data_IF_083419342601
#
_entry.id   IF_083419342601
#
_cell.length_a   1.000
_cell.length_b   1.000
_cell.length_c   1.000
_cell.angle_alpha   90.00
_cell.angle_beta   90.00
_cell.angle_gamma   90.00
#
_symmetry.space_group_name_H-M   'P 1'
#
loop_
_entity.id
_entity.type
_entity.pdbx_description
1 polymer ?
#
# COMPACT_ATOMS: atom_id res chain seq x y z
N UNK A 1 17.41 -0.65 -24.32
CA UNK A 1 16.30 0.42 -24.25
C UNK A 1 14.85 -0.02 -24.82
N UNK A 2 14.03 1.31 -24.24
CA UNK A 2 12.83 1.08 -25.12
C UNK A 2 13.46 1.20 -26.71
N UNK A 3 12.21 0.48 -27.27
CA UNK A 3 12.10 0.92 -29.03
C UNK A 3 11.86 2.45 -29.10
N UNK A 4 12.41 3.05 -29.76
CA UNK A 4 12.27 4.44 -30.09
C UNK A 4 10.63 4.69 -30.12
N UNK A 5 9.48 3.75 -30.98
CA UNK A 5 8.11 4.07 -31.00
C UNK A 5 7.42 4.16 -29.67
N UNK A 6 7.97 3.04 -28.38
CA UNK A 6 7.21 3.73 -27.32
C UNK A 6 7.66 4.89 -26.36
N UNK A 7 9.57 5.39 -26.82
CA UNK A 7 9.96 6.89 -26.61
C UNK A 7 9.00 7.66 -27.35
N UNK A 8 8.69 7.74 -28.69
CA UNK A 8 7.79 8.79 -29.02
C UNK A 8 6.28 8.83 -28.34
N UNK A 9 6.00 7.46 -27.99
CA UNK A 9 4.11 7.85 -27.52
C UNK A 9 5.04 8.11 -25.95
N UNK A 10 5.57 7.97 -25.42
CA UNK A 10 5.21 8.81 -24.27
C UNK A 10 5.80 10.07 -24.28
N UNK A 11 6.49 10.52 -25.63
CA UNK A 11 6.84 11.77 -25.42
C UNK A 11 5.39 12.54 -26.23
N UNK A 12 4.56 11.83 -27.19
CA UNK A 12 3.24 12.74 -27.24
C UNK A 12 2.47 12.90 -26.20
N UNK A 13 2.26 12.08 -24.80
CA UNK A 13 1.82 12.71 -23.72
C UNK A 13 2.22 13.59 -23.38
N UNK A 14 3.00 14.38 -23.59
CA UNK A 14 3.86 15.24 -22.96
C UNK A 14 3.33 16.65 -23.70
N UNK A 15 3.52 16.74 -25.13
CA UNK A 15 2.83 17.50 -25.91
C UNK A 15 1.35 18.40 -25.40
N UNK A 16 0.85 17.53 -25.22
CA UNK A 16 -0.97 18.38 -25.10
C UNK A 16 -0.93 18.97 -23.75
N UNK A 17 -0.26 19.56 -22.70
CA UNK A 17 -0.49 19.97 -21.88
C UNK A 17 -1.75 21.37 -22.31
N UNK A 18 -2.74 21.36 -21.39
CA UNK A 18 -3.76 22.62 -21.51
C UNK A 18 -3.20 23.79 -20.70
N UNK A 19 -3.18 24.75 -21.48
CA UNK A 19 -2.62 26.21 -21.04
C UNK A 19 -2.93 25.73 -19.55
N UNK A 20 -1.81 26.55 -18.67
CA UNK A 20 -1.48 26.85 -17.57
C UNK A 20 -2.93 27.48 -16.25
N UNK A 21 -3.53 27.01 -15.85
CA UNK A 21 -4.33 27.54 -15.16
C UNK A 21 -4.03 29.21 -13.99
N UNK A 22 -4.59 29.87 -13.77
CA UNK A 22 -4.56 31.07 -13.23
C UNK A 22 -3.33 30.92 -11.94
N UNK A 23 -3.61 29.43 -11.12
CA UNK A 23 -2.39 29.03 -10.37
C UNK A 23 -1.30 28.62 -10.20
N UNK A 24 -1.08 28.30 -11.65
CA UNK A 24 0.37 27.57 -12.12
C UNK A 24 0.98 28.21 -13.41
N UNK A 25 1.91 28.20 -13.48
CA UNK A 25 3.11 28.81 -14.13
C UNK A 25 4.17 27.63 -14.46
N UNK A 26 4.83 28.30 -15.83
CA UNK A 26 6.07 27.49 -16.28
C UNK A 26 7.12 27.59 -15.67
N UNK A 27 7.99 26.19 -15.73
CA UNK A 27 9.35 26.08 -15.04
C UNK A 27 9.90 27.43 -15.21
N UNK A 28 10.38 27.86 -16.28
CA UNK A 28 11.20 28.99 -16.76
C UNK A 28 10.26 30.32 -16.67
N UNK A 29 9.11 30.22 -16.48
CA UNK A 29 8.42 31.59 -15.69
C UNK A 29 8.70 32.07 -14.16
N UNK A 30 8.31 30.41 -13.19
CA UNK A 30 9.04 30.23 -12.27
C UNK A 30 10.71 31.20 -11.64
N UNK A 31 11.41 30.39 -12.22
CA UNK A 31 12.81 30.82 -12.96
C UNK A 31 12.93 32.13 -12.82
N UNK A 32 12.45 32.32 -13.78
CA UNK A 32 12.32 33.85 -14.26
C UNK A 32 12.45 35.02 -12.92
N UNK A 33 11.01 34.45 -12.34
CA UNK A 33 10.49 35.22 -11.22
C UNK A 33 11.62 35.44 -10.16
N UNK A 34 12.00 34.49 -10.05
CA UNK A 34 13.28 33.77 -8.75
C UNK A 34 14.23 34.59 -9.01
N UNK A 35 14.72 34.92 -10.32
CA UNK A 35 16.10 35.68 -10.70
C UNK A 35 16.44 37.07 -10.00
N UNK A 36 14.79 37.70 -9.93
CA UNK A 36 14.17 38.82 -9.92
C UNK A 36 14.44 39.34 -8.43
N UNK A 37 14.08 38.35 -7.21
CA UNK A 37 14.33 37.95 -6.23
C UNK A 37 15.72 38.05 -5.31
N UNK A 38 15.73 39.85 -4.79
CA UNK A 38 17.35 39.79 -4.51
C UNK A 38 17.32 40.15 -2.84
N UNK A 39 16.39 39.45 -2.44
CA UNK A 39 16.43 39.19 -0.72
C UNK A 39 17.26 38.60 -0.33
N UNK A 40 17.06 37.73 1.20
CA UNK A 40 17.48 36.69 1.73
C UNK A 40 16.97 36.41 2.28
N UNK A 41 17.07 34.52 1.93
CA UNK A 41 16.10 33.94 2.46
C UNK A 41 16.82 33.05 3.83
N UNK A 42 15.88 33.70 4.60
CA UNK A 42 16.36 32.98 6.14
C UNK A 42 15.43 31.57 6.59
N UNK A 43 15.90 30.60 7.03
CA UNK A 43 15.44 29.33 7.29
C UNK A 43 14.59 28.96 8.19
N UNK A 44 13.68 28.94 8.37
CA UNK A 44 12.30 28.96 9.77
C UNK A 44 12.99 27.65 10.55
N UNK A 45 12.84 28.09 11.40
CA UNK A 45 14.08 27.41 12.95
C UNK A 45 12.56 26.67 13.36
N UNK A 46 11.58 26.94 13.14
CA UNK A 46 10.36 26.21 14.01
C UNK A 46 10.03 24.75 13.03
N UNK A 47 10.91 23.59 13.99
CA UNK A 47 10.76 22.34 13.43
C UNK A 47 9.56 22.04 13.31
N UNK A 48 8.29 22.50 14.72
CA UNK A 48 7.54 21.92 14.75
C UNK A 48 6.52 22.62 14.45
N UNK A 49 6.37 23.57 13.31
CA UNK A 49 5.29 24.04 12.20
C UNK A 49 5.03 23.15 11.16
N UNK A 50 4.00 23.43 10.97
CA UNK A 50 3.00 22.48 9.96
C UNK A 50 4.02 22.35 8.72
N UNK A 51 4.56 21.73 7.56
CA UNK A 51 5.55 21.85 6.54
C UNK A 51 4.74 21.06 5.72
N UNK A 52 3.93 20.31 5.78
CA UNK A 52 3.58 19.41 4.56
C UNK A 52 2.22 18.87 4.71
N UNK A 53 1.68 18.70 3.92
CA UNK A 53 0.14 18.53 3.84
C UNK A 53 -0.42 17.42 2.75
N UNK A 54 -1.00 16.10 3.24
CA UNK A 54 -1.22 15.17 2.25
C UNK A 54 -2.30 14.65 2.24
N UNK A 55 -3.39 14.31 1.60
CA UNK A 55 -4.10 13.75 1.36
C UNK A 55 -4.34 12.06 1.68
N UNK A 56 -5.14 11.63 2.18
CA UNK A 56 -5.40 10.39 2.60
C UNK A 56 -6.29 9.28 1.46
N UNK A 57 -5.46 7.92 1.04
CA UNK A 57 -6.42 7.89 0.05
C UNK A 57 -7.94 7.40 -0.11
N UNK A 58 -8.50 7.76 1.19
CA UNK A 58 -10.33 7.76 1.24
C UNK A 58 -10.75 5.86 0.98
N UNK A 59 -9.82 5.09 0.91
CA UNK A 59 -10.01 3.61 1.05
C UNK A 59 -11.07 3.35 1.95
N UNK A 60 -11.27 4.07 3.04
CA UNK A 60 -12.09 3.52 4.44
C UNK A 60 -13.12 5.02 4.87
N UNK A 61 -13.51 5.51 3.78
CA UNK A 61 -13.92 6.85 4.02
C UNK A 61 -14.05 8.02 3.44
N UNK A 62 -14.55 9.38 3.48
CA UNK A 62 -13.46 10.59 2.55
C UNK A 62 -12.58 10.73 2.90
N UNK A 63 -11.62 11.31 1.96
CA UNK A 63 -10.24 11.40 2.01
C UNK A 63 -10.16 12.60 3.16
N UNK A 64 -8.82 12.57 4.21
CA UNK A 64 -8.48 13.55 4.89
C UNK A 64 -7.18 14.20 4.95
N UNK A 65 -6.91 15.29 5.13
CA UNK A 65 -5.83 15.98 4.98
C UNK A 65 -4.68 15.82 6.06
N UNK A 66 -3.91 15.22 5.99
CA UNK A 66 -2.85 14.89 7.09
C UNK A 66 -1.58 15.70 7.25
N UNK A 67 -1.36 16.63 8.76
CA UNK A 67 -0.11 17.80 8.27
C UNK A 67 0.37 17.00 9.22
N UNK A 68 2.21 16.82 8.50
CA UNK A 68 3.03 17.03 9.23
C UNK A 68 3.72 17.87 9.47
N UNK A 69 4.99 18.31 10.39
CA UNK A 69 5.80 19.60 10.60
C UNK A 69 7.25 18.55 10.09
N UNK A 70 7.90 19.74 9.79
CA UNK A 70 9.58 19.55 9.38
C UNK A 70 10.17 18.52 10.61
N UNK A 71 10.20 18.38 11.86
CA UNK A 71 10.46 17.42 12.57
C UNK A 71 9.66 15.77 12.55
N UNK A 72 8.53 15.24 11.89
CA UNK A 72 8.43 13.93 11.40
C UNK A 72 8.71 14.25 10.04
N UNK A 73 9.41 14.66 9.22
CA UNK A 73 9.78 14.67 7.74
C UNK A 73 11.15 13.95 8.54
N UNK A 74 11.86 14.80 8.97
CA UNK A 74 13.28 14.71 9.52
C UNK A 74 13.41 13.01 10.59
N UNK A 75 12.34 12.75 11.24
CA UNK A 75 12.50 11.46 11.43
C UNK A 75 12.30 10.37 10.86
N UNK A 76 11.52 10.61 9.91
CA UNK A 76 11.53 9.55 8.93
C UNK A 76 12.57 9.64 7.75
N UNK A 77 12.58 10.26 8.05
CA UNK A 77 14.66 10.21 7.22
C UNK A 77 15.64 9.95 8.35
N UNK A 78 15.49 10.18 9.42
CA UNK A 78 16.49 8.92 10.13
C UNK A 78 16.20 7.65 9.80
N UNK A 79 15.07 7.33 10.47
CA UNK A 79 14.68 5.82 9.84
C UNK A 79 14.86 4.87 8.64
N UNK A 80 15.14 5.78 7.91
CA UNK A 80 14.99 5.34 6.36
C UNK A 80 16.61 5.20 6.02
N UNK A 81 17.30 6.00 6.90
CA UNK A 81 18.59 6.43 6.60
C UNK A 81 19.54 5.07 7.37
N UNK A 82 18.79 4.50 8.79
CA UNK A 82 18.94 3.05 9.24
C UNK A 82 19.17 1.68 8.40
N UNK A 83 18.29 2.42 7.65
CA UNK A 83 17.64 0.68 6.47
C UNK A 83 18.77 0.89 6.01
N UNK A 84 19.85 1.76 5.48
CA UNK A 84 20.87 1.41 4.55
C UNK A 84 19.86 2.41 3.06
N UNK A 85 18.89 2.96 3.30
CA UNK A 85 18.13 3.77 2.17
C UNK A 85 18.90 5.00 2.36
N UNK A 86 20.59 4.68 1.86
CA UNK A 86 21.62 6.01 1.51
C UNK A 86 21.66 6.65 0.02
N UNK A 87 22.32 7.04 -0.49
CA UNK A 87 22.68 7.77 -1.55
C UNK A 87 22.98 6.60 -2.80
N UNK A 88 23.49 5.53 -1.95
CA UNK A 88 23.53 4.39 -2.56
C UNK A 88 22.51 3.33 -3.57
N UNK A 89 21.03 3.83 -2.88
CA UNK A 89 19.93 3.83 -3.65
C UNK A 89 19.93 4.38 -4.89
N UNK A 90 20.46 4.41 -5.57
CA UNK A 90 20.32 5.41 -6.99
C UNK A 90 19.70 5.00 -7.98
N UNK A 91 19.07 5.09 -9.22
CA UNK A 91 17.82 5.66 -8.85
C UNK A 91 17.24 4.80 -8.34
N UNK A 92 16.03 5.55 -7.24
CA UNK A 92 14.89 5.20 -6.95
C UNK A 92 13.72 5.62 -7.80
N UNK A 93 13.00 4.70 -8.23
CA UNK A 93 11.61 4.91 -9.14
C UNK A 93 10.26 4.98 -8.07
N UNK A 94 9.70 6.13 -8.41
CA UNK A 94 8.43 6.31 -7.56
C UNK A 94 7.31 6.81 -8.47
N UNK A 95 6.55 5.59 -8.80
CA UNK A 95 5.25 5.59 -9.45
C UNK A 95 4.14 6.35 -9.01
N UNK A 96 4.41 6.52 -7.89
CA UNK A 96 3.36 7.34 -7.13
C UNK A 96 4.10 8.20 -5.98
N UNK A 97 3.34 9.38 -6.25
CA UNK A 97 3.29 10.59 -5.19
C UNK A 97 2.95 9.96 -3.61
N UNK A 98 3.36 9.06 -2.96
CA UNK A 98 3.06 8.99 -1.84
C UNK A 98 3.64 9.72 -1.05
N UNK A 99 2.88 10.54 -0.57
CA UNK A 99 3.16 11.53 -0.27
C UNK A 99 4.21 11.64 1.22
N UNK A 100 4.27 11.70 2.06
CA UNK A 100 5.36 11.82 3.16
C UNK A 100 6.55 11.23 2.78
N UNK A 101 6.58 9.36 2.52
CA UNK A 101 7.56 9.23 1.93
C UNK A 101 8.08 9.47 1.01
N UNK A 102 7.97 10.21 0.32
CA UNK A 102 8.20 11.23 -0.90
C UNK A 102 9.51 12.20 -0.71
N UNK A 103 8.72 12.88 0.56
CA UNK A 103 9.79 14.04 1.13
C UNK A 103 10.99 13.51 1.71
N UNK A 104 10.81 12.24 2.25
CA UNK A 104 11.63 11.92 3.81
C UNK A 104 13.03 11.14 2.76
N UNK A 105 12.60 10.47 1.39
CA UNK A 105 13.36 10.03 0.08
C UNK A 105 13.87 11.29 -0.38
N UNK A 106 13.31 11.92 -0.57
CA UNK A 106 13.81 13.32 -1.67
C UNK A 106 15.58 13.93 -1.04
N UNK A 107 15.22 14.28 0.18
CA UNK A 107 16.58 14.53 1.56
C UNK A 107 17.69 13.17 1.32
N UNK A 108 17.44 12.29 1.16
CA UNK A 108 18.15 10.98 1.28
C UNK A 108 19.20 10.11 -0.35
N UNK A 109 17.41 10.71 -0.94
CA UNK A 109 18.11 9.57 -2.28
C UNK A 109 17.46 10.31 -3.56
N UNK A 110 18.09 10.01 -4.35
CA UNK A 110 17.89 10.41 -6.36
C UNK A 110 16.79 9.60 -6.61
N UNK A 111 15.67 10.71 -6.60
CA UNK A 111 14.28 9.52 -7.46
C UNK A 111 14.26 9.92 -8.85
N UNK A 112 13.86 8.62 -9.17
CA UNK A 112 13.19 8.90 -10.54
C UNK A 112 11.63 9.32 -10.03
N UNK A 113 10.93 10.67 -10.39
CA UNK A 113 9.81 11.53 -10.55
C UNK A 113 9.23 11.00 -11.96
N UNK A 114 8.55 9.88 -11.56
CA UNK A 114 7.72 9.59 -13.20
C UNK A 114 6.85 10.53 -13.20
N UNK A 115 6.50 11.24 -14.64
CA UNK A 115 5.55 12.31 -14.44
C UNK A 115 4.27 11.99 -14.55
N UNK A 116 3.94 10.60 -14.91
CA UNK A 116 2.52 9.54 -14.30
C UNK A 116 1.63 10.01 -15.05
N UNK A 117 1.41 9.73 -16.70
CA UNK A 117 0.16 9.88 -17.62
C UNK A 117 -0.56 8.87 -17.56
N UNK A 118 -0.10 7.72 -17.44
CA UNK A 118 -1.16 6.76 -17.86
C UNK A 118 -0.50 5.61 -16.81
N UNK A 119 -1.21 5.23 -16.00
CA UNK A 119 -1.21 4.07 -15.02
C UNK A 119 -0.92 2.67 -16.07
N UNK A 120 -1.49 2.32 -17.13
CA UNK A 120 -0.93 0.90 -17.83
C UNK A 120 0.30 1.14 -18.88
N UNK A 121 1.07 2.36 -18.46
CA UNK A 121 2.55 2.44 -19.17
C UNK A 121 3.67 2.43 -18.26
N UNK A 122 3.54 2.10 -16.86
CA UNK A 122 4.25 1.78 -15.82
C UNK A 122 5.72 0.51 -16.04
N UNK A 123 5.53 -0.01 -16.91
CA UNK A 123 5.83 -1.10 -17.71
C UNK A 123 7.17 -1.01 -18.25
N UNK A 124 6.25 -0.08 -19.39
CA UNK A 124 7.88 0.92 -20.23
C UNK A 124 8.26 2.34 -19.46
N UNK A 125 7.77 2.79 -18.92
CA UNK A 125 8.65 3.32 -17.78
C UNK A 125 9.66 2.95 -17.00
N UNK A 126 9.63 1.84 -16.96
CA UNK A 126 10.05 0.80 -15.60
C UNK A 126 11.52 -0.10 -16.28
N UNK A 127 11.15 0.31 -18.01
CA UNK A 127 12.15 -0.13 -18.46
C UNK A 127 13.23 0.97 -19.16
N UNK A 128 12.43 1.89 -19.61
CA UNK A 128 13.19 3.11 -19.41
C UNK A 128 14.47 3.69 -19.01
N UNK A 129 13.87 3.97 -17.71
CA UNK A 129 14.24 4.48 -16.65
C UNK A 129 15.44 3.65 -15.75
N UNK A 130 14.99 2.44 -16.27
CA UNK A 130 15.85 0.80 -15.46
C UNK A 130 16.55 1.25 -13.59
N UNK A 131 15.38 1.44 -12.79
CA UNK A 131 15.68 2.10 -11.73
C UNK A 131 16.28 0.68 -10.84
N UNK A 132 16.82 0.97 -9.87
CA UNK A 132 17.49 0.11 -8.96
C UNK A 132 16.58 -0.10 -7.59
N UNK A 133 15.65 0.38 -7.10
CA UNK A 133 14.75 0.39 -5.86
C UNK A 133 13.58 0.52 -6.74
N UNK A 134 12.03 -0.42 -6.29
CA UNK A 134 10.72 -0.20 -6.92
C UNK A 134 9.88 -0.10 -5.11
N UNK A 135 9.83 0.87 -4.65
CA UNK A 135 8.96 0.95 -3.66
C UNK A 135 7.17 1.26 -4.58
N UNK A 136 6.50 0.40 -4.50
CA UNK A 136 5.64 0.09 -5.38
C UNK A 136 4.24 0.13 -4.82
N UNK A 137 3.34 -0.11 -5.57
CA UNK A 137 2.13 -0.32 -5.22
C UNK A 137 1.21 -1.77 -5.41
N UNK A 138 0.58 -2.54 -5.32
CA UNK A 138 0.21 -3.76 -5.72
C UNK A 138 -0.43 -3.56 -7.15
N UNK A 139 -1.14 -2.53 -7.28
CA UNK A 139 -1.65 -2.20 -8.83
C UNK A 139 -0.38 -2.09 -9.99
N UNK A 140 0.77 -1.50 -9.59
CA UNK A 140 1.46 -1.14 -10.71
C UNK A 140 2.69 -2.64 -10.75
N UNK A 141 2.79 -3.18 -9.23
CA UNK A 141 3.22 -4.60 -10.09
C UNK A 141 2.01 -5.86 -11.06
N UNK A 142 1.20 -5.41 -10.81
CA UNK A 142 0.27 -6.53 -11.30
C UNK A 142 0.34 -6.27 -12.89
N UNK A 143 0.31 -4.80 -13.36
CA UNK A 143 0.66 -4.07 -14.30
C UNK A 143 1.57 -4.34 -14.89
N UNK A 144 2.83 -4.31 -14.69
CA UNK A 144 4.32 -4.57 -14.70
C UNK A 144 4.43 -6.17 -15.50
N UNK A 145 3.72 -7.00 -14.44
CA UNK A 145 3.49 -8.36 -14.62
C UNK A 145 2.92 -8.82 -15.85
N UNK A 146 1.81 -8.36 -16.16
CA UNK A 146 0.54 -8.73 -17.21
C UNK A 146 0.34 -7.81 -18.26
N UNK A 147 0.78 -6.85 -18.53
CA UNK A 147 0.75 -6.20 -19.72
C UNK A 147 1.43 -6.80 -21.26
N UNK A 148 2.23 -7.70 -20.26
CA UNK A 148 2.59 -9.00 -21.32
C UNK A 148 3.79 -7.90 -23.05
N UNK A 149 4.44 -6.21 -22.11
CA UNK A 149 5.42 -5.59 -22.74
C UNK A 149 7.02 -5.97 -22.44
N UNK A 150 6.93 -6.39 -20.67
CA UNK A 150 8.26 -7.11 -20.88
C UNK A 150 8.60 -7.81 -21.42
N UNK A 151 10.05 -7.63 -22.07
CA UNK A 151 10.24 -8.60 -22.38
C UNK A 151 10.92 -10.29 -21.99
N UNK A 152 10.62 -11.27 -22.16
CA UNK A 152 11.31 -12.54 -21.49
C UNK A 152 12.47 -12.40 -20.97
N UNK A 153 13.14 -12.13 -21.90
CA UNK A 153 14.53 -11.69 -21.75
C UNK A 153 15.27 -10.69 -21.33
N UNK A 154 13.97 -9.47 -20.57
CA UNK A 154 14.58 -8.32 -20.06
C UNK A 154 15.40 -8.68 -18.77
N UNK A 155 16.62 -7.83 -18.87
CA UNK A 155 17.47 -8.29 -17.71
C UNK A 155 17.33 -6.99 -16.30
N UNK A 156 16.55 -7.43 -15.07
CA UNK A 156 16.62 -7.08 -14.53
C UNK A 156 17.08 -6.92 -12.80
N UNK A 157 18.90 -7.63 -13.55
CA UNK A 157 20.09 -7.72 -12.80
C UNK A 157 20.27 -6.66 -12.07
N UNK A 158 20.01 -5.36 -12.21
CA UNK A 158 20.27 -4.07 -11.91
C UNK A 158 19.53 -3.60 -10.81
N UNK A 159 18.37 -4.47 -10.18
CA UNK A 159 17.35 -4.19 -9.68
C UNK A 159 17.48 -4.79 -8.34
N UNK A 160 17.69 -3.57 -6.71
CA UNK A 160 18.71 -4.37 -5.96
C UNK A 160 17.36 -4.39 -4.32
N UNK A 161 16.40 -3.39 -4.75
CA UNK A 161 15.36 -3.75 -3.98
C UNK A 161 14.01 -3.63 -4.63
N UNK A 162 13.04 -4.75 -4.27
CA UNK A 162 11.46 -4.62 -5.22
C UNK A 162 10.52 -4.43 -3.85
N UNK A 163 9.33 -4.02 -4.10
CA UNK A 163 8.29 -4.69 -2.97
C UNK A 163 7.17 -3.81 -3.02
N UNK A 164 6.25 -3.85 -2.24
CA UNK A 164 4.94 -3.50 -2.56
C UNK A 164 4.26 -2.89 -1.06
N UNK A 165 3.52 -2.17 -0.84
CA UNK A 165 3.56 -1.42 0.29
C UNK A 165 1.69 -0.55 -0.14
N UNK A 166 0.56 -0.65 0.89
CA UNK A 166 -0.16 0.30 1.42
C UNK A 166 -1.20 -0.31 0.75
N UNK A 167 -1.25 -1.74 0.40
CA UNK A 167 -2.04 -2.59 0.36
C UNK A 167 -2.08 -4.27 1.36
N UNK A 168 -2.44 -5.00 1.53
CA UNK A 168 -1.94 -6.65 2.03
C UNK A 168 -2.04 -7.28 0.14
N UNK A 169 -1.06 -7.84 0.38
CA UNK A 169 -0.72 -8.99 -0.53
C UNK A 169 -0.81 -10.37 -0.20
N UNK A 170 -1.73 -11.10 -0.95
CA UNK A 170 -1.94 -12.52 -0.54
C UNK A 170 -1.02 -13.58 -0.83
N UNK A 171 -0.82 -14.52 -0.83
CA UNK A 171 0.91 -15.41 -0.82
C UNK A 171 0.92 -16.08 -2.62
N UNK A 172 -0.40 -15.98 -3.13
CA UNK A 172 -0.27 -16.63 -4.29
C UNK A 172 0.18 -14.53 -5.24
N UNK A 173 -0.15 -13.53 -4.71
CA UNK A 173 0.63 -12.61 -5.34
C UNK A 173 1.78 -12.30 -4.86
N UNK A 174 2.18 -12.62 -3.61
CA UNK A 174 3.72 -12.75 -3.38
C UNK A 174 4.71 -13.93 -4.31
N UNK A 175 3.87 -14.78 -4.10
CA UNK A 175 4.70 -15.95 -4.92
C UNK A 175 4.99 -15.37 -6.59
N UNK A 176 3.80 -14.77 -7.17
CA UNK A 176 3.86 -14.48 -8.35
C UNK A 176 4.95 -13.32 -8.39
N UNK A 177 4.54 -12.52 -7.97
CA UNK A 177 5.71 -11.15 -7.95
C UNK A 177 6.78 -11.27 -7.83
N UNK A 178 7.70 -12.70 -7.27
CA UNK A 178 8.82 -12.85 -6.36
C UNK A 178 9.58 -13.84 -7.80
N UNK A 179 8.72 -14.83 -8.36
CA UNK A 179 8.66 -15.51 -9.61
C UNK A 179 9.16 -14.62 -10.90
N UNK A 180 8.48 -13.74 -11.03
CA UNK A 180 8.90 -12.38 -11.82
C UNK A 180 9.86 -12.24 -11.59
N UNK A 181 10.69 -11.75 -10.65
CA UNK A 181 11.87 -11.44 -10.66
C UNK A 181 12.82 -12.23 -10.87
N UNK A 182 12.66 -13.27 -10.72
CA UNK A 182 13.71 -14.26 -10.69
C UNK A 182 13.78 -14.86 -12.42
N UNK A 183 12.38 -15.04 -12.71
CA UNK A 183 12.38 -15.52 -14.28
C UNK A 183 13.34 -14.06 -15.06
N UNK A 184 13.14 -13.00 -14.58
CA UNK A 184 13.92 -12.13 -15.25
C UNK A 184 15.55 -11.52 -14.42
N UNK A 185 16.05 -12.21 -14.61
CA UNK A 185 17.02 -12.55 -13.41
C UNK A 185 17.96 -11.49 -12.39
N UNK A 186 17.00 -10.88 -11.64
CA UNK A 186 16.95 -9.88 -10.64
C UNK A 186 17.05 -11.11 -9.17
N UNK A 187 18.19 -10.74 -8.78
CA UNK A 187 18.26 -11.42 -7.44
C UNK A 187 18.10 -10.78 -5.93
N UNK A 188 17.26 -9.54 -6.56
CA UNK A 188 16.32 -9.28 -5.10
C UNK A 188 14.95 -10.14 -4.80
N UNK A 189 15.09 -9.67 -3.15
CA UNK A 189 13.27 -10.56 -2.92
C UNK A 189 12.47 -9.77 -3.29
N UNK A 190 11.53 -10.00 -3.38
CA UNK A 190 10.63 -9.10 -3.21
C UNK A 190 9.89 -9.18 -1.70
N UNK A 191 9.48 -7.87 -1.16
CA UNK A 191 9.17 -7.67 -0.17
C UNK A 191 8.03 -6.50 0.34
N UNK A 192 7.31 -6.98 1.54
CA UNK A 192 6.10 -6.26 1.47
C UNK A 192 6.49 -5.11 2.71
N UNK A 193 6.31 -3.95 2.66
CA UNK A 193 6.04 -2.76 3.69
C UNK A 193 5.09 -2.61 4.33
N UNK A 194 4.46 -2.05 5.29
CA UNK A 194 3.37 -1.59 6.17
C UNK A 194 3.70 0.33 6.60
N UNK A 195 2.78 0.74 6.20
CA UNK A 195 2.85 2.15 6.87
C UNK A 195 1.74 2.68 6.48
N UNK A 196 1.14 4.10 6.97
CA UNK A 196 0.24 4.77 6.72
C UNK A 196 0.42 6.31 6.40
N UNK A 197 -0.20 7.44 5.73
CA UNK A 197 -0.16 8.86 5.63
C UNK A 197 0.19 9.19 6.96
N UNK A 198 -0.69 8.75 8.04
CA UNK A 198 -0.44 9.25 9.52
C UNK A 198 0.57 9.00 10.22
N UNK A 199 1.77 7.96 10.03
CA UNK A 199 2.86 8.04 10.30
C UNK A 199 3.60 8.44 9.16
N UNK A 200 3.65 9.14 8.48
CA UNK A 200 4.39 9.74 7.62
C UNK A 200 5.32 8.62 6.68
N UNK A 201 5.33 7.20 6.79
CA UNK A 201 5.90 6.95 5.62
C UNK A 201 6.09 4.92 6.23
N UNK A 202 6.62 4.03 6.31
CA UNK A 202 6.41 2.71 6.64
C UNK A 202 6.85 2.66 7.90
N UNK A 203 6.26 1.99 8.87
CA UNK A 203 6.07 1.83 10.24
C UNK A 203 6.85 0.43 10.46
N UNK A 204 6.93 -0.48 9.71
CA UNK A 204 7.47 -1.79 9.81
C UNK A 204 7.90 -1.76 8.50
N UNK A 205 9.66 -2.78 8.62
CA UNK A 205 10.00 -3.24 7.42
C UNK A 205 10.27 -4.73 7.24
N UNK A 206 10.21 -5.37 6.27
CA UNK A 206 10.36 -7.55 6.52
C UNK A 206 11.75 -7.01 6.78
N UNK A 207 12.41 -8.30 7.53
CA UNK A 207 13.55 -8.52 7.95
C UNK A 207 13.86 -9.93 6.49
N UNK A 208 15.09 -10.08 6.31
CA UNK A 208 15.37 -10.68 5.18
C UNK A 208 15.17 -12.42 5.50
N UNK A 209 15.75 -12.82 6.94
CA UNK A 209 15.43 -13.50 7.39
C UNK A 209 14.17 -14.41 7.84
N UNK A 210 12.93 -13.74 7.57
CA UNK A 210 11.52 -14.57 7.38
C UNK A 210 11.26 -14.34 6.36
N UNK A 211 10.12 -15.75 6.09
CA UNK A 211 9.75 -15.60 4.70
C UNK A 211 8.69 -14.19 5.10
N UNK A 212 8.06 -13.75 4.01
CA UNK A 212 7.37 -13.09 3.28
C UNK A 212 5.93 -13.84 2.87
N UNK A 213 5.25 -13.88 3.78
CA UNK A 213 4.01 -14.40 3.77
C UNK A 213 2.72 -14.24 5.17
N UNK A 214 1.66 -14.81 4.58
CA UNK A 214 0.35 -14.68 5.77
C UNK A 214 0.59 -13.28 6.29
N UNK A 215 0.81 -12.39 5.68
CA UNK A 215 0.80 -10.53 5.93
C UNK A 215 1.72 -10.36 6.73
N UNK A 216 3.01 -10.88 7.27
CA UNK A 216 3.65 -10.65 7.23
C UNK A 216 4.81 -9.08 7.02
N UNK A 217 4.52 -8.21 7.73
CA UNK A 217 4.94 -7.19 7.30
C UNK A 217 6.59 -6.24 7.77
N UNK A 218 7.55 -7.55 8.90
CA UNK A 218 8.39 -7.41 8.85
C UNK A 218 8.04 -6.64 10.75
N UNK A 219 9.24 -6.10 10.86
CA UNK A 219 9.65 -5.46 12.27
C UNK A 219 9.20 -4.45 12.55
N UNK A 220 9.79 -3.36 13.35
CA UNK A 220 9.29 -2.21 13.96
C UNK A 220 10.36 -1.38 13.32
N UNK A 221 10.22 -0.17 12.61
CA UNK A 221 10.87 1.08 11.71
C UNK A 221 12.07 1.17 13.37
N UNK A 222 13.47 1.74 13.07
CA UNK A 222 14.16 2.22 14.08
C UNK A 222 13.32 3.46 14.76
N UNK A 223 13.03 3.44 15.95
CA UNK A 223 12.70 4.39 16.76
C UNK A 223 11.26 4.51 16.64
N UNK A 224 10.53 3.69 16.43
CA UNK A 224 9.50 3.65 16.02
C UNK A 224 8.59 1.98 17.31
N UNK A 225 7.88 2.43 18.16
CA UNK A 225 6.93 1.32 18.95
C UNK A 225 5.69 1.00 18.09
N UNK A 226 5.76 -0.39 17.97
CA UNK A 226 4.04 -0.98 17.46
C UNK A 226 4.08 -1.69 18.87
N UNK A 227 2.65 -1.37 19.19
CA UNK A 227 1.90 -2.16 19.95
C UNK A 227 0.64 -3.05 19.60
N UNK A 228 0.41 -3.95 20.01
CA UNK A 228 -0.88 -4.40 19.44
C UNK A 228 -2.33 -4.28 20.96
N UNK A 229 -3.34 -3.63 20.72
CA UNK A 229 -4.51 -3.13 21.41
C UNK A 229 -5.49 -3.73 21.48
N UNK A 230 -6.28 -4.07 22.15
CA UNK A 230 -7.60 -4.49 22.20
C UNK A 230 -8.88 -3.64 21.61
N UNK A 231 -9.63 -3.37 20.55
CA UNK A 231 -10.21 -2.65 19.85
C UNK A 231 -11.03 -1.86 20.57
N UNK A 232 -11.08 -0.60 20.46
CA UNK A 232 -11.60 0.08 21.12
C UNK A 232 -11.57 0.51 22.51
N UNK A 233 -10.39 0.18 22.77
CA UNK A 233 -10.06 0.10 24.65
C UNK A 233 -8.80 0.68 24.49
N UNK A 234 -7.51 1.15 25.61
CA UNK A 234 -6.45 1.18 25.75
C UNK A 234 -5.65 -0.27 26.25
N UNK A 235 -6.33 -1.05 26.60
CA UNK A 235 -5.77 -2.52 26.65
C UNK A 235 -5.00 -3.12 25.82
N UNK A 236 -3.43 -2.97 26.19
CA UNK A 236 -2.80 -3.80 25.42
C UNK A 236 -2.49 -4.60 25.56
N UNK A 237 -2.37 -6.12 24.44
CA UNK A 237 -2.43 -7.11 24.24
C UNK A 237 -1.27 -7.95 24.03
N UNK A 238 -0.99 -8.69 24.50
CA UNK A 238 0.16 -9.79 24.55
C UNK A 238 0.38 -10.29 23.08
N UNK A 239 1.67 -10.82 23.02
CA UNK A 239 2.29 -11.51 21.72
C UNK A 239 1.33 -12.59 20.96
N UNK A 240 1.15 -12.79 19.83
CA UNK A 240 0.12 -13.53 19.47
C UNK A 240 -1.03 -13.50 19.24
N UNK A 241 -1.54 -12.54 20.13
CA UNK A 241 -2.96 -12.11 20.24
C UNK A 241 -3.66 -11.02 19.11
N UNK A 242 -4.32 -10.86 18.54
CA UNK A 242 -5.23 -10.26 17.08
C UNK A 242 -5.55 -9.36 17.85
N UNK A 243 -5.49 -7.93 17.42
CA UNK A 243 -5.98 -6.57 17.80
C UNK A 243 -6.00 -5.58 16.99
N UNK A 244 -6.13 -4.16 17.45
CA UNK A 244 -5.29 -3.45 16.52
C UNK A 244 -4.25 -2.54 16.49
N UNK A 245 -3.86 -2.44 15.45
CA UNK A 245 -2.33 -2.39 15.56
C UNK A 245 -1.77 -0.80 15.99
N UNK A 246 -0.84 -0.12 16.94
CA UNK A 246 -0.92 1.20 17.17
C UNK A 246 0.69 1.05 16.75
N UNK A 247 1.07 2.80 16.19
CA UNK A 247 2.23 3.07 16.40
C UNK A 247 2.72 4.23 16.94
N UNK A 248 3.56 3.93 17.44
CA UNK A 248 4.58 5.18 18.16
C UNK A 248 5.52 5.59 17.75
N UNK A 249 6.10 7.02 17.02
CA UNK A 249 7.45 7.28 16.59
C UNK A 249 7.42 8.68 15.98
N UNK A 250 8.49 9.02 15.49
CA UNK A 250 8.69 10.10 15.04
C UNK A 250 8.27 10.63 13.87
N UNK A 251 7.89 9.82 13.51
CA UNK A 251 6.91 9.87 11.71
C UNK A 251 5.15 10.35 12.15
N UNK A 252 4.97 9.84 13.66
CA UNK A 252 3.78 10.66 13.87
C UNK A 252 2.62 11.54 13.34
N UNK A 253 2.09 11.82 12.73
CA UNK A 253 1.35 13.37 12.10
C UNK A 253 0.92 14.49 13.17
N UNK A 254 1.26 15.77 13.09
CA UNK A 254 0.47 16.28 13.91
C UNK A 254 -0.86 16.38 14.18
N UNK A 255 -1.71 15.77 12.63
CA UNK A 255 -3.23 15.45 13.30
C UNK A 255 -3.84 15.65 11.97
N UNK A 256 -5.00 15.66 11.43
CA UNK A 256 -5.78 15.90 10.15
C UNK A 256 -6.10 17.43 10.68
N UNK A 257 -6.99 18.15 9.77
CA UNK A 257 -7.29 19.77 9.55
C UNK A 257 -8.60 19.59 10.02
N UNK A 258 -8.97 18.32 10.12
CA UNK A 258 -10.21 17.71 11.13
C UNK A 258 -9.87 17.59 13.01
N UNK A 259 -10.23 18.54 13.82
CA UNK A 259 -9.53 18.41 15.46
C UNK A 259 -10.24 16.92 16.02
N UNK A 260 -11.74 17.11 15.39
CA UNK A 260 -12.32 15.50 16.23
C UNK A 260 -11.75 14.26 15.34
N UNK A 261 -11.49 14.33 13.86
CA UNK A 261 -10.49 13.07 13.62
C UNK A 261 -8.94 13.24 13.88
N UNK A 262 -8.55 13.64 14.24
CA UNK A 262 -6.97 13.65 14.85
C UNK A 262 -7.49 12.84 16.31
N UNK A 263 -8.41 13.86 17.31
CA UNK A 263 -8.78 13.08 18.28
C UNK A 263 -8.85 11.28 18.69
N UNK A 264 -9.61 11.27 17.61
CA UNK A 264 -10.28 9.79 17.46
C UNK A 264 -8.97 8.99 16.91
N UNK A 265 -8.10 9.50 16.28
CA UNK A 265 -6.75 8.70 15.96
C UNK A 265 -5.46 8.64 16.75
N UNK A 266 -5.43 9.65 17.21
CA UNK A 266 -4.07 10.12 18.05
C UNK A 266 -4.75 10.37 19.58
N UNK A 267 -3.90 8.84 20.33
CA UNK A 267 -3.99 8.82 21.42
C UNK A 267 -3.03 9.59 22.47
N UNK A 268 -3.33 10.48 23.38
CA UNK A 268 -1.48 10.75 24.20
C UNK A 268 -1.98 10.21 25.80
N UNK A 269 -0.72 8.90 26.24
CA UNK A 269 -0.75 8.08 26.94
C UNK A 269 -0.47 8.92 28.37
N UNK A 270 -0.16 8.77 29.37
CA UNK A 270 -0.32 9.22 31.02
C UNK A 270 1.80 9.62 30.41
N UNK A 271 2.06 9.03 29.69
CA UNK A 271 3.56 9.31 29.70
C UNK A 271 3.95 10.76 28.48
N UNK A 272 3.26 10.68 27.90
CA UNK A 272 2.88 12.24 27.12
C UNK A 272 3.20 11.45 25.36
N UNK A 273 3.71 10.39 25.21
CA UNK A 273 3.52 9.78 24.13
C UNK A 273 2.28 9.66 23.16
N UNK A 274 2.67 10.01 21.71
CA UNK A 274 1.55 9.87 21.22
C UNK A 274 1.54 8.60 20.58
N UNK A 275 0.37 8.58 20.69
CA UNK A 275 -0.26 6.55 19.75
C UNK A 275 -0.80 7.06 18.51
N UNK A 276 -0.60 6.37 17.26
CA UNK A 276 -1.14 6.25 16.16
C UNK A 276 -2.35 5.13 16.38
N UNK A 277 -3.47 5.25 16.09
CA UNK A 277 -4.64 4.34 15.57
C UNK A 277 -4.00 3.98 14.59
N UNK A 278 -3.97 3.19 13.98
CA UNK A 278 -4.16 2.57 12.44
C UNK A 278 -5.83 2.31 11.82
N UNK A 279 -5.91 1.66 12.57
CA UNK A 279 -7.57 0.91 12.12
C UNK A 279 -7.63 -0.18 11.65
N UNK A 280 -6.14 -0.66 11.94
CA UNK A 280 -5.70 -2.24 10.92
C UNK A 280 -6.02 -3.27 12.35
N UNK A 281 -5.83 -4.18 11.77
CA UNK A 281 -5.97 -5.33 12.74
C UNK A 281 -4.83 -6.39 12.70
N UNK A 282 -4.40 -6.90 13.52
CA UNK A 282 -3.41 -7.81 13.26
C UNK A 282 -2.72 -8.57 15.03
N UNK A 283 -1.39 -8.74 14.32
CA UNK A 283 -0.54 -9.34 15.89
C UNK A 283 0.97 -9.30 15.68
N UNK A 284 1.45 -9.01 16.74
CA UNK A 284 2.92 -9.26 16.54
C UNK A 284 3.22 -10.28 17.31
N UNK A 285 4.28 -11.12 16.88
CA UNK A 285 4.85 -12.37 17.51
C UNK A 285 5.92 -12.01 18.37
N UNK A 286 6.77 -12.71 19.53
CA UNK A 286 7.82 -12.65 20.65
C UNK A 286 8.77 -12.08 19.96
N UNK A 287 9.55 -12.51 18.42
CA UNK A 287 10.65 -11.93 18.09
C UNK A 287 10.17 -10.72 17.38
N UNK A 288 9.31 -10.02 17.76
CA UNK A 288 8.74 -8.58 17.55
C UNK A 288 8.29 -8.76 15.73
N UNK A 289 8.00 -9.70 15.06
CA UNK A 289 7.11 -9.73 13.61
C UNK A 289 5.62 -9.30 13.78
N UNK A 290 5.35 -8.37 12.57
CA UNK A 290 4.28 -8.22 12.72
C UNK A 290 3.14 -8.46 11.57
N UNK A 291 1.99 -8.87 11.69
CA UNK A 291 1.41 -9.49 11.11
C UNK A 291 0.32 -8.46 10.77
N UNK A 292 -0.46 -8.07 9.65
CA UNK A 292 -1.06 -6.71 9.53
C UNK A 292 -2.09 -7.62 8.57
N UNK A 293 -3.29 -7.44 8.86
CA UNK A 293 -4.51 -9.02 8.57
C UNK A 293 -5.45 -8.21 7.81
N UNK A 294 -6.04 -7.04 8.04
CA UNK A 294 -7.47 -6.54 7.44
C UNK A 294 -7.62 -5.08 8.09
N UNK A 295 -8.23 -4.63 7.51
CA UNK A 295 -8.33 -2.96 8.03
C UNK A 295 -9.93 -2.98 8.47
N UNK A 296 -10.09 -2.21 9.71
CA UNK A 296 -11.60 -2.27 9.87
C UNK A 296 -11.25 -3.32 11.19
N UNK A 297 -13.25 -3.17 10.82
CA UNK A 297 -13.18 -4.85 12.19
C UNK A 297 -13.37 -6.05 11.80
N UNK A 298 -12.76 -6.97 12.30
CA UNK A 298 -12.40 -8.29 12.17
C UNK A 298 -13.81 -9.10 12.90
N UNK A 299 -14.48 -9.07 12.18
CA UNK A 299 -15.81 -9.96 13.29
C UNK A 299 -15.56 -11.55 13.46
N UNK A 300 -16.14 -11.83 15.00
CA UNK A 300 -15.81 -13.36 15.18
C UNK A 300 -16.77 -14.33 15.15
N UNK A 301 -16.67 -14.77 14.71
CA UNK A 301 -17.34 -16.34 14.24
C UNK A 301 -16.57 -17.81 14.64
N UNK A 302 -17.49 -18.42 15.85
CA UNK A 302 -17.19 -20.31 16.08
C UNK A 302 -15.61 -20.23 16.11
N UNK A 303 -15.23 -19.14 17.06
CA UNK A 303 -13.71 -19.30 17.21
C UNK A 303 -12.69 -18.76 16.09
N UNK A 304 -12.93 -18.25 15.41
CA UNK A 304 -12.20 -17.58 14.08
C UNK A 304 -12.66 -16.63 13.63
N UNK A 305 -11.98 -15.59 13.35
CA UNK A 305 -12.23 -14.18 12.39
C UNK A 305 -12.37 -14.08 11.19
N UNK A 306 -13.41 -13.48 10.72
CA UNK A 306 -13.78 -12.77 9.16
C UNK A 306 -12.45 -11.50 8.66
N UNK A 307 -11.15 -12.19 8.98
CA UNK A 307 -9.85 -11.12 8.26
C UNK A 307 -9.70 -11.69 6.83
N UNK A 308 -10.27 -10.42 5.77
CA UNK A 308 -9.77 -10.71 4.54
C UNK A 308 -8.49 -11.47 4.29
N UNK A 309 -7.16 -10.86 4.37
CA UNK A 309 -6.00 -11.28 4.16
C UNK A 309 -6.16 -13.09 4.04
N UNK A 310 -6.18 -13.56 5.46
CA UNK A 310 -6.23 -14.43 6.26
C UNK A 310 -7.16 -15.64 5.00
N UNK A 311 -7.89 -15.14 5.04
CA UNK A 311 -9.18 -16.06 3.83
C UNK A 311 -8.65 -16.21 2.65
N UNK A 312 -8.28 -15.10 1.59
CA UNK A 312 -7.27 -15.00 0.64
C UNK A 312 -6.20 -16.07 0.14
N UNK A 313 -5.24 -15.91 1.47
CA UNK A 313 -4.06 -17.12 1.85
C UNK A 313 -4.44 -18.45 1.49
N UNK A 314 -5.69 -18.91 2.60
CA UNK A 314 -5.83 -20.16 2.07
C UNK A 314 -6.61 -20.43 0.76
N UNK A 315 -7.06 -19.54 -0.02
CA UNK A 315 -7.13 -20.02 -1.66
C UNK A 315 -6.08 -19.92 -1.83
N UNK A 316 -4.92 -19.20 -2.04
CA UNK A 316 -3.70 -19.10 -2.82
C UNK A 316 -2.65 -20.58 -2.38
N UNK A 317 -3.01 -20.86 -1.26
CA UNK A 317 -2.07 -22.20 -0.98
C UNK A 317 -2.96 -23.50 -0.84
N UNK A 318 -4.36 -23.17 -1.44
CA UNK A 318 -4.61 -24.26 -1.62
C UNK A 318 -4.60 -24.33 -3.57
N UNK A 319 -3.87 -23.42 -4.02
CA UNK A 319 -3.55 -23.46 -5.65
C UNK A 319 -4.82 -23.98 -6.01
N UNK A 320 -6.39 -22.87 -6.27
CA UNK A 320 -7.11 -23.37 -7.07
C UNK A 320 -7.37 -23.39 -8.23
N UNK A 321 -7.07 -24.43 -9.01
CA UNK A 321 -7.16 -24.50 -10.46
C UNK A 321 -8.03 -23.49 -11.28
N UNK A 322 -7.47 -22.84 -11.67
CA UNK A 322 -8.74 -21.92 -12.70
C UNK A 322 -8.50 -20.80 -12.28
N UNK A 323 -8.06 -20.44 -10.90
CA UNK A 323 -8.20 -19.23 -10.15
C UNK A 323 -7.34 -18.07 -10.37
N UNK A 324 -7.43 -17.12 -11.36
CA UNK A 324 -6.07 -16.53 -11.53
C UNK A 324 -5.57 -15.23 -10.81
N UNK A 325 -6.83 -14.68 -10.39
CA UNK A 325 -6.96 -13.66 -9.41
C UNK A 325 -7.82 -13.82 -7.93
N UNK A 326 -7.86 -13.74 -7.00
CA UNK A 326 -9.47 -13.71 -5.96
C UNK A 326 -9.14 -12.54 -4.84
N UNK A 327 -9.89 -11.87 -4.01
CA UNK A 327 -10.03 -11.63 -2.90
C UNK A 327 -11.47 -11.29 -2.33
N UNK A 328 -11.37 -10.99 -1.23
CA UNK A 328 -12.87 -11.22 -0.12
C UNK A 328 -13.17 -9.60 0.05
N UNK A 329 -14.69 -9.49 -0.03
CA UNK A 329 -15.02 -8.22 1.01
C UNK A 329 -16.06 -9.22 1.61
N UNK A 330 -15.89 -8.75 2.32
CA UNK A 330 -16.86 -8.16 3.83
C UNK A 330 -17.77 -7.23 3.95
N UNK A 331 -19.25 -7.68 3.91
CA UNK A 331 -20.18 -7.05 4.40
C UNK A 331 -20.90 -7.24 5.50
N UNK A 332 -21.75 -6.16 6.30
CA UNK A 332 -22.85 -6.60 7.33
C UNK A 332 -24.00 -7.77 6.54
N UNK A 333 -24.43 -8.29 7.47
CA UNK A 333 -25.71 -9.06 6.54
C UNK A 333 -26.92 -8.51 6.68
N UNK A 334 -27.53 -8.13 5.57
CA UNK A 334 -28.73 -7.31 5.75
C UNK A 334 -29.81 -7.66 6.77
N UNK A 335 -30.17 -9.16 7.22
CA UNK A 335 -31.12 -9.52 8.09
C UNK A 335 -31.08 -9.50 9.23
N UNK A 336 -29.73 -9.80 9.70
CA UNK A 336 -28.48 -10.01 10.78
C UNK A 336 -27.92 -8.94 11.22
N UNK A 337 -27.60 -7.25 11.37
CA UNK A 337 -27.45 -6.39 11.87
C UNK A 337 -26.16 -6.75 12.69
N UNK A 338 -25.66 -7.69 13.40
CA UNK A 338 -24.61 -7.93 14.03
C UNK A 338 -23.68 -8.63 13.64
N UNK A 339 -24.36 -9.30 12.10
CA UNK A 339 -23.38 -10.31 11.37
C UNK A 339 -23.10 -9.89 10.16
N UNK A 340 -21.65 -10.48 9.66
CA UNK A 340 -20.56 -10.08 8.54
C UNK A 340 -21.29 -11.24 7.20
N UNK A 341 -21.03 -10.83 6.51
CA UNK A 341 -21.10 -11.98 5.66
C UNK A 341 -19.77 -11.92 4.01
N UNK A 342 -19.25 -12.88 3.96
CA UNK A 342 -18.35 -12.70 3.11
C UNK A 342 -18.87 -13.41 1.52
N UNK A 343 -18.42 -12.70 0.70
CA UNK A 343 -18.47 -12.26 -0.69
C UNK A 343 -17.17 -12.96 -1.33
N UNK A 344 -16.97 -13.61 -2.47
CA UNK A 344 -15.58 -14.03 -2.59
C UNK A 344 -15.75 -13.53 -4.66
N UNK A 345 -14.60 -12.70 -4.79
CA UNK A 345 -14.62 -12.17 -6.00
C UNK A 345 -13.42 -12.91 -6.49
N UNK A 346 -13.56 -13.89 -7.69
CA UNK A 346 -12.32 -14.02 -8.81
C UNK A 346 -12.35 -13.33 -10.12
N UNK A 347 -10.67 -13.47 -10.49
CA UNK A 347 -10.98 -13.59 -12.10
C UNK A 347 -10.00 -15.01 -12.37
N UNK A 348 -10.67 -15.32 -13.01
CA UNK A 348 -10.78 -16.82 -13.79
C UNK A 348 -9.61 -16.79 -15.42
N UNK A 349 -9.42 -18.01 -14.98
CA UNK A 349 -8.36 -18.17 -16.18
C UNK A 349 -9.17 -18.17 -17.37
N UNK A 350 -8.70 -18.56 -18.46
CA UNK A 350 -9.25 -18.71 -19.89
C UNK A 350 -10.12 -20.07 -19.74
N UNK A 351 -11.44 -20.26 -19.85
CA UNK A 351 -11.82 -21.33 -20.15
C UNK A 351 -12.30 -21.81 -18.79
N UNK A 352 -12.07 -21.47 -17.66
CA UNK A 352 -12.99 -21.87 -16.33
C UNK A 352 -14.52 -21.54 -16.19
N UNK A 353 -15.19 -22.10 -15.18
CA UNK A 353 -16.12 -21.21 -15.19
C UNK A 353 -16.59 -21.24 -13.29
N UNK A 354 -17.46 -20.82 -12.78
CA UNK A 354 -17.39 -20.55 -11.26
C UNK A 354 -17.77 -21.99 -10.66
N UNK A 355 -18.32 -22.85 -11.59
CA UNK A 355 -18.98 -23.98 -10.84
C UNK A 355 -17.38 -25.22 -11.37
N UNK A 356 -16.33 -24.93 -11.87
CA UNK A 356 -15.04 -25.56 -12.24
C UNK A 356 -14.70 -25.30 -10.42
N UNK A 357 -14.76 -24.16 -10.19
CA UNK A 357 -13.71 -24.08 -8.70
C UNK A 357 -14.65 -24.19 -7.38
N UNK A 358 -15.81 -24.14 -7.74
CA UNK A 358 -16.75 -24.03 -6.39
C UNK A 358 -16.63 -25.16 -4.95
N UNK A 359 -16.19 -26.37 -5.89
CA UNK A 359 -16.11 -27.41 -4.62
C UNK A 359 -14.43 -27.19 -4.25
N UNK A 360 -13.90 -27.25 -4.54
CA UNK A 360 -12.19 -26.82 -4.20
C UNK A 360 -12.43 -25.66 -3.38
N UNK A 361 -12.65 -24.45 -3.69
CA UNK A 361 -12.91 -23.27 -2.60
C UNK A 361 -13.57 -23.72 -1.57
N UNK A 362 -14.85 -24.61 -1.58
CA UNK A 362 -15.69 -24.72 -0.19
C UNK A 362 -14.68 -25.60 0.41
N UNK A 363 -13.86 -26.58 -0.14
CA UNK A 363 -12.99 -27.95 0.76
C UNK A 363 -12.01 -26.98 1.58
N UNK A 364 -11.52 -25.48 0.57
CA UNK A 364 -10.19 -24.48 0.84
C UNK A 364 -10.50 -24.19 2.33
N UNK A 365 -11.88 -23.52 2.43
CA UNK A 365 -12.27 -22.48 3.49
C UNK A 365 -12.98 -23.32 4.43
N UNK A 366 -12.55 -22.82 5.81
CA UNK A 366 -14.05 -22.96 7.05
C UNK A 366 -14.66 -22.64 7.04
N UNK A 367 -16.15 -23.18 7.77
CA UNK A 367 -17.27 -22.85 7.33
C UNK A 367 -17.48 -21.52 7.72
N UNK A 368 -17.10 -20.83 8.83
CA UNK A 368 -17.75 -19.79 8.94
C UNK A 368 -16.57 -18.61 8.15
N UNK A 369 -16.01 -18.93 7.38
CA UNK A 369 -14.79 -18.48 5.84
C UNK A 369 -16.32 -17.97 4.44
N UNK A 370 -16.83 -19.22 4.40
CA UNK A 370 -17.50 -19.88 2.99
C UNK A 370 -18.36 -18.86 3.08
N UNK A 371 -17.78 -18.32 1.28
CA UNK A 371 -18.23 -17.31 1.24
C UNK A 371 -20.19 -17.23 0.44
N UNK A 372 -20.94 -16.86 0.92
CA UNK A 372 -22.05 -16.10 0.39
C UNK A 372 -22.74 -16.81 -0.99
N UNK A 373 -21.72 -16.17 -1.60
CA UNK A 373 -21.26 -16.04 -3.50
C UNK A 373 -20.61 -15.81 -3.59
N UNK A 374 -19.66 -16.57 -4.78
CA UNK A 374 -18.51 -16.68 -5.71
C UNK A 374 -19.18 -15.40 -6.91
N UNK A 375 -18.32 -14.42 -7.11
CA UNK A 375 -18.55 -13.48 -8.11
C UNK A 375 -17.54 -13.35 -9.20
N UNK A 376 -17.46 -14.05 -10.69
CA UNK A 376 -16.42 -13.60 -11.52
C UNK A 376 -16.14 -11.91 -12.10
N UNK A 377 -15.31 -11.41 -12.18
CA UNK A 377 -15.09 -10.41 -12.47
C UNK A 377 -13.86 -10.60 -13.80
N UNK A 378 -14.05 -9.67 -14.63
CA UNK A 378 -12.81 -9.38 -15.72
C UNK A 378 -11.55 -9.14 -15.06
N UNK A 379 -11.54 -8.47 -14.31
CA UNK A 379 -10.31 -8.16 -13.73
C UNK A 379 -10.62 -7.52 -12.19
N UNK A 380 -9.54 -7.46 -12.05
CA UNK A 380 -9.29 -6.71 -10.18
C UNK A 380 -10.04 -5.45 -10.60
N UNK A 381 -10.86 -4.53 -9.99
CA UNK A 381 -11.43 -3.24 -9.61
C UNK A 381 -10.28 -2.58 -8.77
N UNK A 382 -9.56 -1.39 -9.57
CA UNK A 382 -8.94 -0.49 -8.58
C UNK A 382 -9.47 0.82 -8.20
N UNK A 383 -9.23 1.69 -7.05
CA UNK A 383 -9.81 2.63 -6.98
C UNK A 383 -8.32 3.58 -6.14
N UNK A 384 -8.29 4.56 -6.45
CA UNK A 384 -7.20 5.44 -5.74
C UNK A 384 -6.10 4.26 -6.06
N UNK A 385 -5.60 3.59 -6.62
CA UNK A 385 -4.26 2.62 -7.10
C UNK A 385 -4.84 1.40 -5.70
N UNK A 386 -5.86 0.94 -4.93
CA UNK A 386 -6.05 0.36 -4.23
C UNK A 386 -7.26 -0.78 -4.68
N UNK A 387 -7.45 -2.15 -4.59
CA UNK A 387 -8.31 -2.79 -4.55
C UNK A 387 -9.88 -1.90 -3.95
N UNK A 388 -10.65 -1.88 -5.14
CA UNK A 388 -11.78 -1.08 -5.12
C UNK A 388 -13.29 -2.03 -4.27
N UNK A 389 -12.47 -2.15 -2.50
CA UNK A 389 -13.26 -2.77 -2.02
C UNK A 389 -15.07 -2.23 -1.67
N UNK A 390 -14.63 -0.61 -1.35
CA UNK A 390 -15.74 0.09 -0.71
C UNK A 390 -16.58 0.11 -1.64
N UNK A 391 -16.70 0.25 -2.90
CA UNK A 391 -17.56 0.65 -4.50
C UNK A 391 -18.06 -1.06 -4.85
N UNK A 392 -17.49 -1.88 -4.47
CA UNK A 392 -17.93 -3.40 -4.80
C UNK A 392 -18.97 -3.58 -3.24
N UNK A 393 -18.57 -3.44 -2.14
CA UNK A 393 -19.65 -3.37 -1.15
C UNK A 393 -20.65 -2.49 -1.31
N UNK A 394 -21.10 -1.27 -1.59
CA UNK A 394 -22.14 -0.84 -2.51
C UNK A 394 -22.98 -1.02 -3.47
N UNK A 395 -22.10 -1.75 -4.64
CA UNK A 395 -22.30 -3.22 -5.43
C UNK A 395 -23.46 -4.11 -4.96
N UNK A 396 -23.06 -4.64 -3.96
CA UNK A 396 -23.48 -5.69 -3.18
C UNK A 396 -24.47 -5.00 -2.66
N UNK A 397 -24.51 -4.12 -1.78
CA UNK A 397 -26.04 -3.30 -1.11
C UNK A 397 -26.88 -2.75 -2.08
N UNK A 398 -26.32 -2.51 -3.20
CA UNK A 398 -27.60 -2.07 -4.07
C UNK A 398 -27.86 -3.25 -5.11
N UNK A 399 -27.72 -4.74 -4.81
CA UNK A 399 -28.44 -5.87 -5.66
C UNK A 399 -27.37 -6.27 -6.95
N UNK A 400 -26.53 -5.76 -7.22
CA UNK A 400 -25.73 -5.71 -8.65
C UNK A 400 -25.67 -6.97 -8.94
N UNK A 401 -24.99 -7.68 -7.91
CA UNK A 401 -25.19 -9.04 -8.14
C UNK A 401 -26.10 -10.14 -7.59
N UNK A 402 -27.41 -9.98 -7.17
CA UNK A 402 -27.99 -11.07 -6.79
C UNK A 402 -28.56 -11.34 -8.22
N UNK A 403 -28.60 -12.65 -8.81
CA UNK A 403 -29.27 -13.27 -9.56
C UNK A 403 -31.12 -13.88 -9.63
#
# INVERSE_FOLDING_TARGET
>A
GLPDYCWNYLESLYTDYPAYGPYTMSWDAFISEGEQFSGTVEAEKNIDRPLFRAYTSGSTGPSKQVIHSAHTMIGNMHQMNFYGASSEFRPTWLVTQLTPSLVAVVVAMLLILSPFVAPEDVDLEMMHYRPNCWPLIPMFIEIVMRNGRVPDDYDMSHLFSAGAGCEAYNNNQLKRAQKFLEDHHCAARFTTGYGCSEAGSNMSLPLTAHPIKDGNVGIPMPLTTISIFKPGTDEELTYNTMGEIWQCGPGTMMGYDDPAATERTIKIHEDGSRWLHTGDIGYMTEDGTIYALTRGEAPRYGGGSLATLPMENRLADAEVEGIDDEFFVIVQDPEHHRCFIPYLFVVLNKGYTIDDIREKVKESLEDYMQPVDIIALPERPFFHFKTNRIGLIHDIEAGKFNK
#
